data_IF_295584770898
#
_entry.id   IF_295584770898
#
_cell.length_a   1.000
_cell.length_b   1.000
_cell.length_c   1.000
_cell.angle_alpha   90.00
_cell.angle_beta   90.00
_cell.angle_gamma   90.00
#
_symmetry.space_group_name_H-M   'P 1'
#
loop_
_entity.id
_entity.type
_entity.pdbx_description
1 polymer ?
#
# COMPACT_ATOMS: atom_id res chain seq x y z
N UNK A 1 -2.52 17.12 -5.66
CA UNK A 1 -3.23 15.90 -5.08
C UNK A 1 -4.17 16.06 -4.71
N UNK A 2 -5.18 16.09 -4.40
CA UNK A 2 -6.41 16.19 -3.67
C UNK A 2 -6.57 14.65 -2.85
N UNK A 3 -6.00 14.33 -1.59
CA UNK A 3 -6.65 13.23 -0.85
C UNK A 3 -8.00 12.27 -1.42
N UNK A 4 -9.05 13.56 -1.12
CA UNK A 4 -10.26 12.41 -1.49
C UNK A 4 -10.53 12.27 -2.68
N UNK A 5 -9.60 12.39 -3.40
CA UNK A 5 -9.51 11.74 -4.70
C UNK A 5 -9.53 10.39 -5.10
N UNK A 6 -9.05 10.18 -3.33
CA UNK A 6 -8.24 8.66 -3.50
C UNK A 6 -8.61 7.85 -2.10
N UNK A 7 -9.72 8.54 -1.42
CA UNK A 7 -10.48 8.50 -0.38
C UNK A 7 -11.73 7.65 -1.16
N UNK A 8 -11.71 6.13 -0.55
CA UNK A 8 -12.84 5.13 -0.70
C UNK A 8 -13.59 5.14 0.69
N UNK A 9 -15.02 5.33 0.50
CA UNK A 9 -15.43 5.20 1.66
C UNK A 9 -15.91 3.72 1.75
N UNK A 10 -15.12 2.61 2.73
CA UNK A 10 -15.27 1.05 2.77
C UNK A 10 -16.47 0.74 4.14
N UNK A 11 -16.89 -0.01 3.89
CA UNK A 11 -18.26 -0.60 4.42
C UNK A 11 -17.28 -1.25 6.23
N UNK A 12 -18.38 -0.37 6.87
CA UNK A 12 -18.01 -0.59 8.16
C UNK A 12 -19.28 -1.19 8.93
N UNK A 13 -19.41 -2.77 9.20
CA UNK A 13 -20.82 -2.73 9.84
C UNK A 13 -21.05 -2.26 10.78
N UNK A 14 -22.37 -1.66 11.32
CA UNK A 14 -22.64 -1.22 12.50
C UNK A 14 -22.07 -0.03 12.68
N UNK A 15 -21.37 0.63 12.17
CA UNK A 15 -20.80 1.95 12.41
C UNK A 15 -20.84 2.69 10.91
N UNK A 16 -20.91 4.48 11.14
CA UNK A 16 -20.54 5.12 9.89
C UNK A 16 -19.42 4.27 8.75
N UNK A 17 -19.42 4.47 7.49
CA UNK A 17 -18.53 3.95 6.75
C UNK A 17 -17.12 4.61 7.12
N UNK A 18 -15.74 3.67 6.85
CA UNK A 18 -14.82 4.23 7.17
C UNK A 18 -14.10 4.74 5.90
N UNK A 19 -13.65 6.30 5.90
CA UNK A 19 -13.06 6.94 5.02
C UNK A 19 -11.48 6.66 4.83
N UNK A 20 -10.66 5.54 3.81
CA UNK A 20 -9.59 5.20 3.52
C UNK A 20 -9.22 5.37 2.50
N UNK A 21 -7.88 5.84 2.29
CA UNK A 21 -7.14 6.15 1.26
C UNK A 21 -6.44 4.82 0.55
N UNK A 22 -6.86 5.28 -0.48
CA UNK A 22 -6.47 3.86 -1.27
C UNK A 22 -5.67 4.23 -2.57
N UNK A 23 -4.37 4.26 -2.76
CA UNK A 23 -3.90 3.77 -4.59
C UNK A 23 -3.49 3.01 -4.87
N UNK A 24 -3.26 3.12 -6.23
CA UNK A 24 -2.18 1.92 -6.63
C UNK A 24 -0.84 2.47 -7.19
N UNK A 25 -0.03 1.72 -6.85
CA UNK A 25 1.50 2.01 -7.25
C UNK A 25 1.68 2.14 -8.97
N UNK A 26 2.40 2.79 -9.62
CA UNK A 26 2.78 2.66 -11.15
C UNK A 26 2.59 1.03 -11.73
N UNK A 27 3.37 0.51 -10.85
CA UNK A 27 3.60 -1.13 -11.33
C UNK A 27 2.03 -1.62 -10.60
N UNK A 28 1.24 -1.55 -10.29
CA UNK A 28 0.05 -1.93 -10.07
C UNK A 28 -0.26 -2.44 -8.77
N UNK A 29 0.93 -1.95 -7.58
CA UNK A 29 0.63 -3.10 -6.11
C UNK A 29 -0.38 -1.79 -5.39
N UNK A 30 -1.32 -2.40 -4.67
CA UNK A 30 -1.93 -1.52 -3.65
C UNK A 30 -1.82 -0.89 -2.68
N UNK A 31 -1.68 0.08 -2.16
CA UNK A 31 -1.23 1.12 -1.41
C UNK A 31 -2.69 1.71 -0.33
N UNK A 32 -2.92 1.79 0.87
CA UNK A 32 -3.61 2.18 1.84
C UNK A 32 -3.16 2.98 2.54
N UNK A 33 -3.82 3.50 3.47
CA UNK A 33 -3.47 4.60 4.82
C UNK A 33 -4.22 3.84 6.22
N UNK A 34 -3.68 3.13 6.83
CA UNK A 34 -3.95 2.82 8.01
C UNK A 34 -4.19 4.24 9.09
N UNK A 35 -4.75 4.12 10.37
CA UNK A 35 -4.57 5.07 11.06
C UNK A 35 -3.01 5.94 11.54
N UNK A 36 -2.38 4.78 11.63
CA UNK A 36 -0.94 4.67 12.14
C UNK A 36 0.21 4.66 10.99
N UNK A 37 -0.47 4.01 10.36
CA UNK A 37 1.17 3.74 8.91
C UNK A 37 -0.02 3.77 7.70
N UNK A 38 1.11 4.17 6.24
CA UNK A 38 0.95 3.29 5.22
C UNK A 38 1.43 1.87 4.95
N UNK A 39 1.05 1.51 4.27
CA UNK A 39 0.93 -0.05 3.90
C UNK A 39 0.75 -0.32 2.40
N UNK A 40 2.07 -1.84 1.72
CA UNK A 40 1.01 -1.57 0.47
C UNK A 40 1.07 -3.03 0.35
N UNK A 41 0.20 -3.60 -0.39
CA UNK A 41 0.10 -5.24 -0.09
C UNK A 41 0.08 -5.66 -2.15
N UNK A 42 0.78 -7.10 -1.78
CA UNK A 42 0.63 -8.05 -3.10
C UNK A 42 2.32 -8.78 -3.36
N UNK A 43 1.79 -9.87 -4.28
CA UNK A 43 2.90 -10.72 -4.28
C UNK A 43 4.25 -10.17 -5.34
N UNK A 44 3.65 -8.82 -6.09
CA UNK A 44 4.25 -8.29 -7.06
C UNK A 44 5.09 -6.99 -6.68
N UNK A 45 5.79 -7.18 -5.30
CA UNK A 45 6.84 -5.61 -4.66
C UNK A 45 7.81 -6.41 -5.31
N UNK A 46 8.76 -5.19 -5.74
CA UNK A 46 9.54 -5.20 -6.56
C UNK A 46 11.15 -5.78 -5.96
N UNK A 47 11.18 -6.81 -6.72
CA UNK A 47 12.99 -7.59 -5.92
C UNK A 47 12.27 -8.24 -4.31
N UNK A 48 11.01 -8.82 -4.24
CA UNK A 48 10.91 -9.59 -3.51
C UNK A 48 9.88 -10.95 -3.83
N UNK A 49 10.41 -11.87 -3.32
CA UNK A 49 10.17 -13.43 -4.24
C UNK A 49 8.22 -13.26 -3.37
N UNK A 50 7.72 -13.69 -4.39
CA UNK A 50 6.13 -13.51 -3.44
C UNK A 50 6.19 -14.57 -2.38
N UNK A 51 4.76 -14.25 -1.56
CA UNK A 51 4.73 -14.95 -0.56
C UNK A 51 4.07 -16.62 -0.98
N UNK A 52 5.23 -17.42 -0.09
CA UNK A 52 4.15 -18.67 -0.12
C UNK A 52 2.48 -19.24 -0.13
N UNK A 53 2.48 -19.80 -0.89
CA UNK A 53 1.13 -20.14 -1.48
C UNK A 53 0.90 -21.60 -1.92
N UNK A 54 -0.11 -22.01 -1.39
CA UNK A 54 -0.96 -23.36 -1.36
C UNK A 54 -2.40 -23.74 -2.08
N UNK A 55 -2.97 -23.18 -2.66
CA UNK A 55 -4.20 -23.04 -2.52
C UNK A 55 -5.41 -23.99 -2.27
N UNK A 56 -4.79 -25.44 -2.87
CA UNK A 56 -5.07 -26.44 -2.25
C UNK A 56 -5.22 -26.70 -0.98
N UNK A 57 -4.35 -26.45 -0.48
CA UNK A 57 -4.35 -26.53 1.40
C UNK A 57 -4.53 -25.22 1.76
N UNK A 58 -5.45 -24.09 1.09
CA UNK A 58 -5.66 -22.94 1.87
C UNK A 58 -4.87 -22.06 2.21
N UNK A 59 -4.05 -22.00 1.36
CA UNK A 59 -3.00 -21.02 1.72
C UNK A 59 -2.68 -19.67 0.88
N UNK A 60 -3.14 -18.88 1.55
CA UNK A 60 -3.23 -17.55 0.14
C UNK A 60 -2.24 -16.64 0.79
N UNK A 61 -1.05 -16.92 0.69
CA UNK A 61 0.16 -15.96 1.24
C UNK A 61 -0.04 -14.58 0.56
N UNK A 62 0.42 -13.78 1.16
CA UNK A 62 0.85 -12.16 0.37
C UNK A 62 1.70 -11.58 1.30
N UNK A 63 2.73 -11.21 0.22
CA UNK A 63 3.89 -9.75 0.98
C UNK A 63 2.95 -8.64 1.46
N UNK A 64 2.98 -8.39 2.33
CA UNK A 64 2.48 -6.77 3.12
C UNK A 64 4.01 -6.12 3.45
N UNK A 65 3.86 -4.61 3.04
CA UNK A 65 5.25 -3.40 3.91
C UNK A 65 4.78 -2.54 3.97
N UNK A 66 4.48 -1.96 5.58
CA UNK A 66 3.97 -0.95 6.25
C UNK A 66 5.31 0.09 6.51
N UNK A 67 4.74 1.14 6.61
CA UNK A 67 5.87 2.12 7.31
C UNK A 67 6.66 1.78 8.59
N UNK A 68 5.63 1.39 9.20
CA UNK A 68 5.76 1.27 11.04
C UNK A 68 6.20 -0.35 11.54
N UNK A 69 5.96 -1.56 10.12
CA UNK A 69 5.82 -3.10 10.39
C UNK A 69 7.07 -3.08 9.71
N UNK A 70 7.00 -2.51 8.60
CA UNK A 70 8.01 -2.95 7.77
C UNK A 70 7.78 -4.56 6.60
N UNK A 71 8.79 -5.53 6.20
CA UNK A 71 8.28 -6.21 5.46
C UNK A 71 7.53 -7.33 6.44
N UNK A 72 6.41 -7.86 5.80
CA UNK A 72 6.08 -8.87 6.86
C UNK A 72 4.82 -9.57 5.43
N UNK A 73 4.10 -10.77 5.89
CA UNK A 73 3.37 -11.82 5.62
C UNK A 73 1.97 -11.81 5.81
N UNK A 74 0.99 -12.22 5.09
CA UNK A 74 -0.22 -12.55 5.68
C UNK A 74 -1.02 -13.26 4.51
N UNK A 75 -2.28 -14.08 5.24
CA UNK A 75 -2.72 -14.84 4.75
C UNK A 75 -4.14 -14.78 4.16
N UNK A 76 -4.67 -13.21 4.14
CA UNK A 76 -5.65 -12.71 3.81
C UNK A 76 -5.94 -12.41 2.16
N UNK A 77 -5.19 -12.77 1.49
CA UNK A 77 -5.24 -12.90 -0.41
C UNK A 77 -4.84 -11.46 -0.63
N UNK A 78 -4.67 -11.57 -2.01
CA UNK A 78 -4.33 -10.40 -3.02
C UNK A 78 -5.42 -9.23 -2.89
N UNK A 79 -4.80 -8.46 -2.40
CA UNK A 79 -5.95 -7.20 -2.59
C UNK A 79 -6.65 -6.82 -3.91
N UNK A 80 -7.97 -6.79 -3.72
CA UNK A 80 -9.03 -6.15 -5.11
C UNK A 80 -8.21 -4.50 -5.25
N UNK A 81 -8.33 -4.66 -6.29
CA UNK A 81 -8.00 -3.56 -7.60
C UNK A 81 -9.52 -2.49 -7.25
N UNK A 82 -10.10 -3.07 -6.88
CA UNK A 82 -11.62 -2.57 -6.85
C UNK A 82 -12.27 -2.65 -5.55
N UNK A 83 -12.58 -1.71 -4.78
CA UNK A 83 -12.85 -1.44 -3.51
C UNK A 83 -14.05 -1.03 -3.37
N UNK A 84 -15.02 -1.65 -2.33
CA UNK A 84 -16.60 -1.27 -2.43
C UNK A 84 -17.06 -1.29 -3.84
N UNK A 85 -16.73 -1.38 -5.25
CA UNK A 85 -17.17 -1.17 -6.07
C UNK A 85 -16.27 0.16 -6.50
N UNK A 86 -15.60 0.80 -6.21
CA UNK A 86 -14.72 1.55 -6.52
C UNK A 86 -13.09 1.66 -7.14
N UNK A 87 -12.88 1.32 -8.34
CA UNK A 87 -11.67 1.21 -8.81
C UNK A 87 -10.72 1.74 -7.86
N UNK A 88 -9.45 1.47 -7.91
CA UNK A 88 -8.37 2.10 -6.99
C UNK A 88 -7.51 3.00 -8.51
N UNK A 89 -6.98 4.23 -7.69
CA UNK A 89 -6.51 4.95 -8.74
C UNK A 89 -5.12 4.73 -8.95
N UNK A 90 -4.63 5.31 -9.52
CA UNK A 90 -2.70 5.01 -9.44
C UNK A 90 -2.67 6.36 -9.35
N UNK A 91 -1.37 6.03 -8.49
CA UNK A 91 -0.62 8.11 -7.78
C UNK A 91 0.05 7.95 -8.61
N UNK A 92 0.22 9.37 -9.99
CA UNK A 92 0.94 9.56 -10.99
C UNK A 92 2.10 9.94 -10.59
N UNK A 93 3.53 9.41 -11.24
CA UNK A 93 4.84 10.38 -10.68
C UNK A 93 5.01 11.41 -10.73
N UNK A 94 5.70 12.16 -9.83
CA UNK A 94 5.59 13.50 -9.56
C UNK A 94 4.74 13.60 -8.55
N UNK A 95 4.15 12.86 -7.89
CA UNK A 95 2.76 13.61 -6.85
C UNK A 95 3.19 11.85 -5.45
N UNK A 96 2.21 13.27 -4.85
CA UNK A 96 2.07 12.45 -3.54
C UNK A 96 1.07 12.85 -2.59
N UNK A 97 0.83 11.92 -1.68
CA UNK A 97 -0.69 11.94 -0.85
C UNK A 97 0.13 12.09 0.28
N UNK A 98 -0.87 13.08 1.39
CA UNK A 98 -0.02 12.93 3.02
C UNK A 98 -1.44 13.04 3.76
N UNK A 99 -1.54 11.59 4.39
CA UNK A 99 -2.77 11.85 5.96
C UNK A 99 -2.08 11.25 6.72
N UNK A 100 -2.16 11.87 7.66
CA UNK A 100 -2.23 11.76 9.38
C UNK A 100 -0.52 12.12 9.77
N UNK A 101 0.18 12.96 8.46
CA UNK A 101 1.61 13.04 8.85
C UNK A 101 2.73 12.38 8.31
N UNK A 102 1.51 10.99 7.47
CA UNK A 102 2.11 9.67 6.65
C UNK A 102 2.43 10.28 5.55
N UNK A 103 3.70 10.24 4.38
CA UNK A 103 3.85 11.12 3.16
C UNK A 103 3.92 9.36 2.09
N UNK A 104 3.02 9.52 1.22
CA UNK A 104 3.62 8.68 0.20
C UNK A 104 3.52 9.19 -0.67
N UNK A 105 4.53 9.19 -2.12
CA UNK A 105 4.81 9.48 -3.42
C UNK A 105 5.57 9.12 -3.88
N UNK A 106 5.36 9.09 -5.37
CA UNK A 106 5.68 8.21 -6.52
C UNK A 106 6.95 9.38 -7.04
N UNK A 107 8.36 9.37 -7.37
CA UNK A 107 9.48 9.51 -8.59
C UNK A 107 8.97 9.76 -9.77
N UNK A 108 9.95 10.55 -10.83
CA UNK A 108 9.29 10.49 -12.12
C UNK A 108 10.26 9.13 -12.51
N UNK A 109 10.78 8.24 -11.86
CA UNK A 109 11.15 6.96 -12.32
C UNK A 109 10.18 6.38 -11.96
N UNK A 110 9.38 6.33 -11.51
CA UNK A 110 8.13 5.41 -11.28
C UNK A 110 8.56 4.77 -9.65
N UNK A 111 9.22 5.17 -8.79
CA UNK A 111 9.20 5.19 -7.16
C UNK A 111 8.12 5.07 -6.36
N UNK A 112 7.86 4.22 -5.55
CA UNK A 112 6.88 4.64 -4.90
C UNK A 112 7.77 4.73 -3.84
N UNK A 113 7.27 5.69 -2.34
CA UNK A 113 8.41 5.76 -1.58
C UNK A 113 7.41 6.34 -0.23
N UNK A 114 7.60 5.76 0.48
CA UNK A 114 6.28 6.01 1.84
C UNK A 114 7.15 6.13 3.50
N UNK A 115 6.70 7.89 4.03
CA UNK A 115 7.19 7.74 5.34
C UNK A 115 6.41 8.15 6.26
N UNK A 116 6.65 7.81 7.70
CA UNK A 116 5.70 8.22 8.57
C UNK A 116 6.38 9.27 9.46
N UNK A 117 5.90 10.14 10.30
CA UNK A 117 6.37 11.10 10.84
C UNK A 117 7.89 10.56 12.17
N UNK A 118 7.54 9.79 12.12
CA UNK A 118 8.95 8.82 12.96
C UNK A 118 10.29 8.73 11.99
N UNK A 119 9.75 9.43 10.99
CA UNK A 119 11.66 8.76 9.58
C UNK A 119 11.26 6.85 9.28
N UNK A 120 10.45 6.50 9.80
CA UNK A 120 10.35 4.91 9.07
C UNK A 120 9.57 5.19 7.94
N UNK A 121 10.02 4.41 6.94
CA UNK A 121 9.61 3.96 5.53
C UNK A 121 10.09 3.33 4.87
N UNK A 122 9.44 2.89 3.66
CA UNK A 122 9.92 1.98 2.51
C UNK A 122 9.92 2.67 1.36
N UNK A 123 10.38 1.56 0.45
CA UNK A 123 10.54 2.26 -1.13
C UNK A 123 10.02 0.84 -1.83
N UNK A 124 9.34 0.77 -2.65
CA UNK A 124 9.42 0.00 -3.93
C UNK A 124 9.69 0.62 -5.29
N UNK A 125 10.71 0.32 -5.62
CA UNK A 125 11.55 0.65 -6.77
C UNK A 125 11.18 -0.37 -7.87
N UNK A 126 11.41 -0.23 -9.03
CA UNK A 126 10.92 -1.13 -10.29
C UNK A 126 13.03 -1.94 -10.05
N UNK A 127 13.67 -0.88 -9.11
CA UNK A 127 15.17 -2.08 -8.91
C UNK A 127 15.08 -2.98 -7.65
N UNK A 128 14.01 -3.17 -7.02
CA UNK A 128 13.82 -3.52 -5.85
C UNK A 128 13.38 -2.65 -4.97
N UNK A 129 12.91 -3.41 -3.93
CA UNK A 129 12.11 -2.69 -2.30
C UNK A 129 12.76 -3.11 -1.32
N UNK A 130 12.17 -1.91 -0.35
CA UNK A 130 13.23 -2.34 1.29
C UNK A 130 12.69 -1.52 2.10
N UNK A 131 12.50 -2.17 3.07
CA UNK A 131 11.57 -0.99 4.49
C UNK A 131 13.19 0.02 5.38
N UNK A 132 12.74 0.65 5.75
CA UNK A 132 14.36 1.64 6.03
C UNK A 132 13.59 2.44 7.81
N UNK A 133 14.54 1.72 8.41
CA UNK A 133 14.29 2.47 10.10
C UNK A 133 14.15 3.53 10.22
N UNK A 134 14.79 4.30 9.35
CA UNK A 134 15.30 5.89 9.48
C UNK A 134 15.51 6.15 8.01
N UNK A 135 14.54 7.60 7.23
CA UNK A 135 14.72 7.90 6.27
C UNK A 135 14.94 9.60 6.34
#
# INVERSE_FOLDING_TARGET
MNVRDYTIDVSNPGRPPLPTVYFLTPDGVVCNYMPDQAQCTGNNLPGIPPAPSNPDAGITGVNWIGTTTGLKQTNEGEPSRVIDGQPVKTLPPGHSITVNGIICGVDNSGTTACKDPQGRGFVLSPKGSGWLPHV
#
